data_IF_350385073212
#
_entry.id   IF_350385073212
#
_cell.length_a   1.000
_cell.length_b   1.000
_cell.length_c   1.000
_cell.angle_alpha   90.00
_cell.angle_beta   90.00
_cell.angle_gamma   90.00
#
_symmetry.space_group_name_H-M   'P 1'
#
loop_
_entity.id
_entity.type
_entity.pdbx_description
1 polymer ?
#
# COMPACT_ATOMS: atom_id res chain seq x y z
N UNK A 1 31.30 -27.03 1.21
CA UNK A 1 30.69 -25.59 1.67
C UNK A 1 29.77 -26.76 2.49
N UNK A 2 29.85 -26.45 3.67
CA UNK A 2 28.71 -27.24 5.05
C UNK A 2 27.35 -26.90 4.60
N UNK A 3 26.67 -28.04 4.66
CA UNK A 3 24.98 -27.64 4.53
C UNK A 3 24.52 -26.92 5.37
N UNK A 4 25.18 -26.43 6.55
CA UNK A 4 24.85 -25.31 7.72
C UNK A 4 25.23 -24.13 6.82
N UNK A 5 26.02 -23.90 6.34
CA UNK A 5 26.98 -22.35 5.69
C UNK A 5 25.89 -22.47 4.42
N UNK A 6 25.37 -23.25 3.79
CA UNK A 6 24.45 -22.90 2.69
C UNK A 6 23.18 -22.97 2.77
N UNK A 7 22.71 -23.26 3.91
CA UNK A 7 21.25 -23.01 4.29
C UNK A 7 21.27 -21.32 5.51
N UNK A 8 22.31 -20.96 6.02
CA UNK A 8 22.82 -20.23 6.09
C UNK A 8 22.43 -18.61 4.78
N UNK A 9 23.41 -18.94 4.15
CA UNK A 9 23.60 -17.99 2.53
C UNK A 9 22.58 -17.64 2.43
N UNK A 10 21.35 -19.01 2.19
CA UNK A 10 20.02 -18.62 1.21
C UNK A 10 19.00 -18.13 2.55
N UNK A 11 19.07 -18.39 3.74
CA UNK A 11 18.31 -17.42 4.00
C UNK A 11 18.17 -16.45 4.42
N UNK A 12 19.74 -15.71 4.33
CA UNK A 12 19.97 -14.38 4.57
C UNK A 12 19.70 -13.61 3.45
N UNK A 13 19.93 -14.22 2.25
CA UNK A 13 19.37 -14.13 1.07
C UNK A 13 18.35 -13.44 0.69
N UNK A 14 17.21 -14.74 1.20
CA UNK A 14 15.76 -14.67 1.09
C UNK A 14 15.89 -13.34 2.03
N UNK A 15 15.44 -13.47 3.32
CA UNK A 15 15.19 -12.09 4.17
C UNK A 15 15.61 -10.84 3.73
N UNK A 16 16.84 -10.44 3.25
CA UNK A 16 17.32 -9.02 2.52
C UNK A 16 16.19 -9.13 1.10
N UNK A 17 15.59 -9.65 0.58
CA UNK A 17 15.30 -9.61 -0.85
C UNK A 17 13.67 -9.48 0.15
N UNK A 18 12.93 -10.09 0.87
CA UNK A 18 11.96 -9.97 1.86
C UNK A 18 12.17 -8.29 2.28
N UNK A 19 12.77 -7.53 2.77
CA UNK A 19 13.22 -6.50 3.27
C UNK A 19 12.99 -5.38 2.24
N UNK A 20 13.86 -5.39 1.13
CA UNK A 20 13.98 -4.76 0.14
C UNK A 20 12.70 -4.75 -0.80
N UNK A 21 11.39 -6.09 -1.10
CA UNK A 21 10.25 -5.81 -1.57
C UNK A 21 9.15 -5.29 -0.30
N UNK A 22 9.32 -5.78 0.74
CA UNK A 22 8.77 -4.56 2.30
C UNK A 22 8.73 -3.57 1.55
N UNK A 23 10.39 -2.47 1.61
CA UNK A 23 10.56 -1.02 2.01
C UNK A 23 9.65 -0.88 0.57
N UNK A 24 10.24 -1.03 -0.60
CA UNK A 24 10.07 -1.28 -2.31
C UNK A 24 8.29 -0.92 -2.24
N UNK A 25 7.54 -1.66 -1.37
CA UNK A 25 6.04 -1.86 -1.37
C UNK A 25 5.92 -0.19 -0.53
N UNK A 26 6.47 0.00 0.70
CA UNK A 26 6.19 0.85 1.78
C UNK A 26 6.09 2.11 0.96
N UNK A 27 7.10 2.32 0.06
CA UNK A 27 7.80 3.63 -0.91
C UNK A 27 6.48 3.85 -2.07
N UNK A 28 6.05 2.52 -2.93
CA UNK A 28 5.07 2.81 -3.41
C UNK A 28 3.66 3.58 -3.20
N UNK A 29 3.38 2.70 -1.57
CA UNK A 29 2.29 3.90 -1.42
C UNK A 29 2.67 5.37 -0.67
N UNK A 30 3.93 5.58 -0.49
CA UNK A 30 3.78 7.10 0.14
C UNK A 30 3.90 7.80 -1.70
N UNK A 31 4.29 7.53 -2.84
CA UNK A 31 4.14 7.45 -4.24
C UNK A 31 2.68 8.04 -4.72
N UNK A 32 1.42 7.38 -3.82
CA UNK A 32 0.12 7.47 -4.61
C UNK A 32 -0.25 9.02 -3.89
N UNK A 33 0.34 9.43 -2.84
CA UNK A 33 -0.34 10.70 -2.25
C UNK A 33 0.07 11.87 -2.98
N UNK A 34 0.79 11.82 -3.92
CA UNK A 34 0.87 13.25 -4.92
C UNK A 34 0.08 12.86 -6.01
N UNK A 35 -0.43 11.62 -6.42
CA UNK A 35 -1.48 11.69 -7.06
C UNK A 35 -2.53 12.13 -6.99
N UNK A 36 -3.46 11.82 -5.65
CA UNK A 36 -4.06 13.07 -4.58
C UNK A 36 -4.57 14.09 -4.95
N UNK A 37 -2.46 14.77 -4.59
CA UNK A 37 -2.26 16.02 -4.46
C UNK A 37 -2.78 17.07 -5.95
N UNK A 38 -3.01 16.14 -7.24
CA UNK A 38 -3.46 16.86 -8.35
C UNK A 38 -4.63 17.02 -8.58
N UNK A 39 -5.54 16.03 -7.69
CA UNK A 39 -7.25 16.14 -7.81
C UNK A 39 -7.31 17.00 -7.03
N UNK A 40 -6.86 17.22 -5.58
CA UNK A 40 -7.01 18.23 -4.90
C UNK A 40 -6.88 19.76 -5.32
N UNK A 41 -5.44 20.01 -6.45
CA UNK A 41 -5.97 21.06 -6.95
C UNK A 41 -6.69 21.85 -7.88
N UNK A 42 -7.26 20.59 -8.53
CA UNK A 42 -8.24 20.52 -9.75
C UNK A 42 -9.32 20.82 -8.85
N UNK A 43 -9.51 19.99 -7.74
CA UNK A 43 -10.77 20.62 -7.51
C UNK A 43 -11.21 22.19 -6.38
N UNK A 44 -9.80 22.47 -6.37
CA UNK A 44 -9.52 23.58 -5.46
C UNK A 44 -9.74 25.11 -6.32
N UNK A 45 -9.20 24.29 -7.88
CA UNK A 45 -9.46 25.05 -8.90
C UNK A 45 -11.31 25.67 -9.42
N UNK A 46 -11.55 24.28 -9.37
CA UNK A 46 -12.88 24.51 -9.37
C UNK A 46 -14.35 25.50 -8.47
N UNK A 47 -13.46 25.13 -7.22
CA UNK A 47 -13.91 26.06 -5.77
C UNK A 47 -13.67 27.55 -6.17
N UNK A 48 -12.44 28.12 -6.34
CA UNK A 48 -11.69 29.52 -6.79
C UNK A 48 -12.75 30.20 -7.77
N UNK A 49 -12.98 29.47 -8.88
CA UNK A 49 -13.70 29.42 -10.13
C UNK A 49 -15.06 29.67 -9.63
N UNK A 50 -15.79 29.18 -8.99
CA UNK A 50 -17.34 29.42 -8.55
C UNK A 50 -17.15 30.35 -7.57
N UNK A 51 -16.04 30.60 -6.63
CA UNK A 51 -16.41 31.99 -5.80
C UNK A 51 -16.11 33.15 -6.86
N UNK A 52 -15.37 32.90 -7.56
CA UNK A 52 -14.94 34.37 -8.79
C UNK A 52 -16.23 34.38 -9.35
N UNK A 53 -16.95 33.76 -9.74
CA UNK A 53 -18.67 33.50 -10.25
C UNK A 53 -19.17 34.45 -9.46
N UNK A 54 -19.56 34.47 -8.17
CA UNK A 54 -20.47 34.81 -6.66
C UNK A 54 -20.15 36.09 -6.71
N UNK A 55 -18.97 36.87 -6.43
CA UNK A 55 -17.95 38.16 -6.58
C UNK A 55 -18.42 39.28 -7.98
N UNK A 56 -18.58 38.07 -9.20
CA UNK A 56 -18.83 39.02 -10.03
C UNK A 56 -20.33 39.22 -10.38
N UNK A 57 -21.66 38.32 -9.94
CA UNK A 57 -22.48 38.57 -9.57
C UNK A 57 -23.44 39.46 -8.25
N UNK A 58 -22.18 39.64 -7.25
CA UNK A 58 -22.30 40.19 -5.86
C UNK A 58 -22.65 41.87 -6.59
N UNK A 59 -21.30 42.19 -7.33
CA UNK A 59 -20.32 43.41 -7.22
C UNK A 59 -22.09 44.03 -8.46
N UNK A 60 -22.39 43.47 -8.97
CA UNK A 60 -23.65 44.00 -9.83
C UNK A 60 -24.69 44.92 -9.45
N UNK A 61 -24.64 44.64 -8.38
CA UNK A 61 -25.69 45.83 -7.65
C UNK A 61 -25.51 47.20 -7.72
N UNK A 62 -24.41 47.80 -8.00
CA UNK A 62 -23.87 49.16 -8.36
C UNK A 62 -23.15 48.98 -9.70
N UNK A 63 -24.54 49.48 -10.91
CA UNK A 63 -24.63 49.47 -12.15
C UNK A 63 -23.64 50.02 -12.80
N UNK A 64 -22.85 50.72 -12.52
CA UNK A 64 -21.16 51.38 -13.08
C UNK A 64 -20.42 50.07 -14.01
N UNK A 65 -20.48 48.84 -13.15
CA UNK A 65 -19.32 47.97 -13.50
C UNK A 65 -20.25 46.83 -14.55
N UNK A 66 -20.92 47.07 -14.36
CA UNK A 66 -22.15 45.44 -14.90
C UNK A 66 -21.52 44.87 -16.22
N UNK A 67 -21.19 45.17 -17.09
CA UNK A 67 -20.21 45.21 -18.55
C UNK A 67 -19.05 44.32 -17.76
N UNK A 68 -18.44 44.64 -17.14
CA UNK A 68 -17.02 44.44 -16.48
C UNK A 68 -17.27 43.28 -15.83
N UNK A 69 -18.41 43.09 -14.61
CA UNK A 69 -18.72 41.95 -14.00
C UNK A 69 -19.13 40.80 -14.94
N UNK A 70 -19.66 41.16 -16.00
CA UNK A 70 -20.13 39.71 -16.37
C UNK A 70 -19.06 39.55 -17.55
N UNK A 71 -18.09 40.07 -18.24
CA UNK A 71 -17.23 39.73 -18.70
C UNK A 71 -16.07 38.52 -17.43
N UNK A 72 -16.01 39.19 -16.15
CA UNK A 72 -15.19 38.16 -15.08
C UNK A 72 -15.99 37.19 -14.94
N UNK A 73 -17.52 37.16 -14.51
CA UNK A 73 -18.11 35.98 -14.86
C UNK A 73 -17.83 35.17 -15.57
N UNK A 74 -17.75 35.51 -16.85
CA UNK A 74 -18.01 34.49 -17.71
C UNK A 74 -16.23 33.72 -18.40
N UNK A 75 -15.63 34.54 -17.77
CA UNK A 75 -13.86 33.58 -17.29
C UNK A 75 -13.75 32.92 -16.39
N UNK A 76 -14.44 32.92 -15.29
CA UNK A 76 -14.55 32.22 -14.45
C UNK A 76 -15.53 30.87 -14.53
N UNK A 77 -16.35 30.98 -15.24
CA UNK A 77 -17.40 29.92 -15.61
C UNK A 77 -16.52 29.17 -16.63
N UNK A 78 -16.06 29.83 -17.48
CA UNK A 78 -14.95 28.77 -18.31
C UNK A 78 -13.88 27.96 -17.99
N UNK A 79 -13.31 28.62 -16.75
CA UNK A 79 -12.20 28.45 -16.03
C UNK A 79 -12.65 26.68 -15.49
N UNK A 80 -14.29 27.31 -14.39
CA UNK A 80 -14.76 25.73 -14.34
C UNK A 80 -15.40 24.52 -15.07
N UNK A 81 -15.87 25.50 -16.36
CA UNK A 81 -16.51 24.10 -17.60
C UNK A 81 -14.95 23.56 -18.25
N UNK A 82 -14.21 23.94 -18.26
CA UNK A 82 -12.22 23.15 -18.61
C UNK A 82 -12.27 22.25 -17.67
N UNK A 83 -12.53 22.24 -16.56
CA UNK A 83 -11.94 21.97 -15.54
C UNK A 83 -13.13 20.73 -14.54
N UNK A 84 -14.00 20.16 -15.57
CA UNK A 84 -14.73 18.86 -14.59
C UNK A 84 -13.79 17.63 -14.10
N UNK A 85 -14.19 17.68 -12.37
CA UNK A 85 -13.64 16.68 -12.49
C UNK A 85 -14.44 15.13 -11.40
N UNK A 86 -15.25 15.77 -11.12
CA UNK A 86 -15.98 15.13 -10.28
C UNK A 86 -17.74 14.89 -11.20
N UNK A 87 -18.19 13.73 -10.73
CA UNK A 87 -19.40 13.24 -10.92
C UNK A 87 -20.77 14.39 -10.68
N UNK A 88 -21.48 14.88 -11.58
CA UNK A 88 -22.80 15.85 -11.22
C UNK A 88 -22.36 17.18 -11.67
N UNK A 89 -21.00 17.60 -11.53
CA UNK A 89 -20.46 19.03 -12.15
C UNK A 89 -20.66 19.34 -13.73
N UNK A 90 -20.86 18.61 -14.38
CA UNK A 90 -20.99 19.07 -15.93
C UNK A 90 -22.55 19.49 -15.91
N UNK A 91 -23.68 18.64 -15.00
CA UNK A 91 -25.07 19.34 -15.25
C UNK A 91 -24.88 20.38 -13.97
N UNK A 92 -24.60 21.29 -13.61
CA UNK A 92 -24.24 22.32 -13.06
C UNK A 92 -23.67 23.30 -13.67
N UNK A 93 -22.96 22.96 -14.22
CA UNK A 93 -22.24 23.82 -14.84
C UNK A 93 -23.23 24.54 -15.91
N UNK A 94 -24.24 23.12 -16.86
CA UNK A 94 -25.31 23.56 -17.69
C UNK A 94 -25.93 24.35 -17.04
N UNK A 95 -26.25 24.15 -16.05
CA UNK A 95 -27.68 25.06 -15.23
C UNK A 95 -27.12 26.30 -15.03
N UNK A 96 -25.93 26.41 -14.46
CA UNK A 96 -25.24 27.67 -14.37
C UNK A 96 -25.12 28.56 -15.42
N UNK A 97 -24.83 27.68 -16.74
CA UNK A 97 -24.85 28.69 -18.06
C UNK A 97 -26.11 29.27 -18.50
N UNK A 98 -27.26 28.84 -18.59
CA UNK A 98 -28.60 28.97 -18.79
C UNK A 98 -28.91 29.85 -17.74
N UNK A 99 -28.92 30.07 -16.72
CA UNK A 99 -29.41 30.54 -15.44
C UNK A 99 -28.94 31.86 -15.72
N UNK A 100 -27.51 31.73 -15.97
CA UNK A 100 -26.20 33.06 -16.58
C UNK A 100 -26.68 33.80 -17.30
N UNK A 101 -27.07 33.01 -18.56
CA UNK A 101 -27.86 33.82 -20.24
C UNK A 101 -28.67 34.52 -19.77
N UNK A 102 -30.09 34.25 -18.87
CA UNK A 102 -31.00 34.78 -18.58
C UNK A 102 -30.61 35.85 -17.78
N UNK A 103 -30.14 35.94 -16.69
CA UNK A 103 -29.30 37.19 -15.82
C UNK A 103 -29.00 38.18 -16.35
N UNK A 104 -28.06 37.99 -17.62
CA UNK A 104 -27.49 39.03 -18.13
C UNK A 104 -28.68 39.28 -19.56
N UNK A 105 -29.40 38.89 -20.10
CA UNK A 105 -30.11 39.36 -20.95
C UNK A 105 -31.69 40.02 -20.37
N UNK A 106 -31.76 39.82 -19.25
CA UNK A 106 -33.35 40.01 -18.50
C UNK A 106 -33.16 41.54 -17.66
N UNK A 107 -34.10 42.26 -17.02
CA UNK A 107 -34.02 43.03 -16.08
C UNK A 107 -34.00 41.86 -14.75
N UNK A 108 -32.97 41.90 -14.28
CA UNK A 108 -33.10 40.58 -13.15
C UNK A 108 -33.74 40.71 -12.40
N UNK A 109 -34.96 40.04 -12.11
CA UNK A 109 -35.43 40.08 -10.49
C UNK A 109 -34.63 39.32 -9.25
N UNK A 110 -34.46 39.57 -8.12
CA UNK A 110 -34.05 39.14 -7.00
C UNK A 110 -33.85 38.00 -7.11
N UNK A 111 -34.89 36.83 -7.60
CA UNK A 111 -35.47 35.85 -7.61
C UNK A 111 -34.03 34.55 -8.46
N UNK A 112 -34.52 35.16 -9.94
CA UNK A 112 -33.22 34.60 -10.56
C UNK A 112 -31.83 34.73 -10.03
N UNK A 113 -31.10 35.59 -9.52
CA UNK A 113 -30.03 35.87 -8.66
C UNK A 113 -29.78 35.41 -7.23
N UNK A 114 -30.75 35.02 -6.66
CA UNK A 114 -30.94 34.02 -5.28
C UNK A 114 -30.33 32.50 -6.27
N UNK A 115 -30.96 32.21 -7.23
CA UNK A 115 -31.29 31.27 -8.39
C UNK A 115 -29.92 30.37 -8.68
N UNK A 116 -29.29 31.54 -9.38
CA UNK A 116 -28.07 30.95 -10.16
C UNK A 116 -26.88 31.36 -8.63
N UNK A 117 -26.93 31.91 -7.72
CA UNK A 117 -26.29 31.88 -6.78
C UNK A 117 -26.07 30.77 -6.23
N UNK A 118 -27.25 30.14 -5.26
CA UNK A 118 -27.27 28.48 -5.21
C UNK A 118 -26.82 27.63 -5.88
N UNK A 119 -27.24 28.03 -6.83
CA UNK A 119 -26.20 26.73 -8.00
C UNK A 119 -24.76 26.60 -7.96
N UNK A 120 -24.28 27.90 -8.19
CA UNK A 120 -22.81 27.99 -8.25
C UNK A 120 -21.96 27.97 -6.85
N UNK A 121 -22.78 28.13 -5.69
CA UNK A 121 -22.86 27.63 -3.85
C UNK A 121 -22.61 25.86 -4.03
N UNK A 122 -23.81 25.63 -5.13
CA UNK A 122 -23.97 24.04 -4.86
C UNK A 122 -22.62 23.34 -5.60
N UNK A 123 -22.56 23.77 -6.47
CA UNK A 123 -20.63 23.42 -7.52
C UNK A 123 -19.51 23.48 -6.57
N UNK A 124 -19.68 24.79 -5.81
CA UNK A 124 -18.37 24.82 -5.05
C UNK A 124 -18.70 23.64 -3.48
N UNK A 125 -19.70 23.90 -3.08
CA UNK A 125 -20.14 22.68 -2.30
C UNK A 125 -19.69 21.13 -2.51
N UNK A 126 -20.05 20.81 -3.94
CA UNK A 126 -20.13 19.84 -4.37
C UNK A 126 -18.40 19.28 -4.79
N UNK A 127 -17.50 20.41 -4.84
CA UNK A 127 -16.24 20.63 -4.80
C UNK A 127 -15.39 20.22 -3.23
N UNK A 128 -15.57 21.07 -2.73
CA UNK A 128 -14.93 21.01 -1.23
C UNK A 128 -15.13 19.81 -0.73
N UNK A 129 -16.75 18.93 -0.56
CA UNK A 129 -17.32 17.76 0.02
C UNK A 129 -15.93 16.31 -1.46
N UNK A 130 -16.35 16.67 -2.32
CA UNK A 130 -14.92 15.75 -2.94
C UNK A 130 -13.79 15.70 -2.69
N UNK A 131 -13.20 16.96 -2.00
CA UNK A 131 -11.95 17.32 -1.00
C UNK A 131 -11.24 16.14 0.33
N UNK A 132 -12.81 16.78 0.99
CA UNK A 132 -12.47 15.99 2.16
C UNK A 132 -12.67 14.48 1.91
N UNK A 133 -13.57 13.96 1.37
CA UNK A 133 -13.66 12.13 0.76
C UNK A 133 -12.28 11.97 0.95
N UNK A 134 -11.56 12.88 -0.42
CA UNK A 134 -10.24 12.29 -1.07
C UNK A 134 -9.40 12.49 -0.40
N UNK A 135 -9.15 13.47 0.59
CA UNK A 135 -8.09 13.98 1.59
C UNK A 135 -8.31 12.75 2.46
N UNK A 136 -8.97 12.75 3.07
CA UNK A 136 -9.88 11.35 4.93
C UNK A 136 -9.13 10.28 3.79
N UNK A 137 -9.90 9.47 3.16
CA UNK A 137 -9.13 8.21 1.87
C UNK A 137 -7.74 8.41 1.63
N UNK A 138 -6.95 9.12 1.53
CA UNK A 138 -5.93 9.50 1.34
C UNK A 138 -4.57 9.03 2.31
N UNK A 139 -5.21 9.84 3.73
CA UNK A 139 -4.61 9.20 4.64
C UNK A 139 -4.81 7.98 5.34
N UNK A 140 -5.31 7.77 5.13
CA UNK A 140 -6.24 6.13 5.66
C UNK A 140 -5.41 4.88 4.77
N UNK A 141 -5.42 5.17 3.50
CA UNK A 141 -5.35 4.21 2.51
C UNK A 141 -3.56 3.82 3.05
N UNK A 142 -2.61 5.51 2.95
CA UNK A 142 -1.34 5.68 3.34
C UNK A 142 -1.09 5.01 4.87
N UNK A 143 -1.83 5.27 5.62
CA UNK A 143 -1.60 4.73 7.14
C UNK A 143 -1.67 3.56 7.28
N UNK A 144 -3.21 2.68 6.77
CA UNK A 144 -3.44 1.08 7.30
C UNK A 144 -2.68 0.50 6.38
N UNK A 145 -1.89 0.91 4.78
CA UNK A 145 -1.55 0.08 3.58
C UNK A 145 0.11 -0.32 4.45
N UNK A 146 0.64 1.17 5.37
CA UNK A 146 2.12 0.51 5.88
C UNK A 146 1.99 -0.18 7.04
N UNK A 147 1.02 0.00 7.64
CA UNK A 147 0.88 -1.34 8.86
C UNK A 147 0.48 -2.33 8.40
N UNK A 148 -0.26 -2.56 7.38
CA UNK A 148 -0.35 -4.07 6.44
C UNK A 148 1.05 -4.81 6.21
N UNK A 149 1.54 -3.81 5.08
CA UNK A 149 2.87 -4.36 5.13
C UNK A 149 4.21 -4.50 5.79
N UNK A 150 4.03 -3.61 7.18
CA UNK A 150 4.85 -3.71 8.21
C UNK A 150 4.47 -5.42 8.88
N UNK A 151 3.51 -5.32 9.27
CA UNK A 151 2.78 -6.75 9.47
C UNK A 151 3.27 -8.31 8.94
N UNK A 152 3.08 -7.89 7.80
CA UNK A 152 3.27 -8.94 6.37
C UNK A 152 4.82 -9.33 6.76
N UNK A 153 5.53 -8.06 6.78
CA UNK A 153 7.21 -8.46 7.14
C UNK A 153 7.46 -9.01 7.72
N UNK A 154 6.74 -8.37 9.03
CA UNK A 154 7.14 -9.03 10.24
C UNK A 154 6.70 -10.43 10.52
N UNK A 155 5.63 -10.83 9.71
CA UNK A 155 5.21 -12.16 9.99
C UNK A 155 6.13 -13.25 8.97
N UNK A 156 6.41 -12.54 8.13
CA UNK A 156 7.18 -13.33 6.85
C UNK A 156 8.40 -13.60 7.52
N UNK A 157 9.11 -12.27 8.21
CA UNK A 157 10.65 -12.84 8.77
C UNK A 157 10.21 -14.10 9.82
N UNK A 158 9.38 -13.92 11.17
CA UNK A 158 9.32 -14.45 11.91
C UNK A 158 9.18 -16.50 11.15
N UNK A 159 8.35 -16.24 10.19
CA UNK A 159 8.03 -17.62 9.61
C UNK A 159 9.12 -18.38 9.26
N UNK A 160 10.12 -17.72 8.22
CA UNK A 160 11.44 -18.14 7.69
C UNK A 160 12.32 -17.95 8.90
N UNK A 161 12.48 -17.31 10.08
CA UNK A 161 13.71 -18.15 11.13
C UNK A 161 12.67 -19.24 12.03
N UNK A 162 11.17 -19.42 12.28
CA UNK A 162 10.92 -20.74 12.59
C UNK A 162 11.27 -22.11 12.05
N UNK A 163 11.17 -21.51 10.57
CA UNK A 163 11.40 -22.77 9.37
C UNK A 163 12.94 -22.92 9.60
N UNK A 164 13.74 -21.80 9.54
CA UNK A 164 15.17 -22.37 9.62
C UNK A 164 15.53 -22.65 11.29
N UNK A 165 14.97 -22.43 12.33
CA UNK A 165 15.62 -23.06 13.59
C UNK A 165 14.56 -24.51 13.15
N UNK A 166 13.71 -24.91 13.16
CA UNK A 166 13.07 -26.08 12.68
C UNK A 166 14.35 -27.14 11.65
N UNK A 167 14.50 -26.80 10.65
CA UNK A 167 14.83 -26.83 9.52
C UNK A 167 16.56 -27.88 10.34
N UNK A 168 17.10 -26.70 10.91
CA UNK A 168 18.55 -26.79 11.16
C UNK A 168 18.64 -28.24 12.76
N UNK A 169 17.77 -27.80 13.09
CA UNK A 169 17.24 -28.66 14.44
C UNK A 169 17.37 -30.33 14.17
N UNK A 170 15.89 -30.39 13.23
CA UNK A 170 15.30 -31.46 12.94
C UNK A 170 16.36 -32.30 11.99
N UNK A 171 17.18 -31.54 10.96
CA UNK A 171 17.21 -32.30 10.09
C UNK A 171 18.81 -32.18 10.05
N UNK A 172 19.23 -31.20 9.95
CA UNK A 172 20.69 -30.33 9.19
C UNK A 172 21.80 -31.01 10.20
N UNK A 173 21.51 -30.81 11.81
CA UNK A 173 22.41 -31.31 12.85
C UNK A 173 22.34 -32.56 13.47
N UNK A 174 21.17 -33.54 13.26
CA UNK A 174 21.25 -35.02 13.42
C UNK A 174 22.27 -35.47 11.94
N UNK A 175 21.92 -34.75 10.92
CA UNK A 175 22.50 -35.53 9.59
C UNK A 175 24.41 -35.29 9.91
N UNK A 176 24.71 -34.40 10.15
CA UNK A 176 26.06 -33.53 10.71
C UNK A 176 26.61 -35.27 11.77
N UNK A 177 25.97 -34.77 12.81
CA UNK A 177 26.01 -35.70 14.08
C UNK A 177 26.36 -37.28 13.00
N UNK A 178 25.62 -38.05 12.39
CA UNK A 178 25.25 -39.00 11.69
C UNK A 178 26.90 -39.49 10.63
N UNK A 179 27.08 -38.57 10.18
CA UNK A 179 28.27 -38.56 9.26
C UNK A 179 29.55 -38.49 10.38
N UNK A 180 29.28 -37.51 11.27
CA UNK A 180 30.53 -38.02 12.23
C UNK A 180 30.36 -39.16 13.01
N UNK A 181 29.76 -39.63 13.21
CA UNK A 181 29.75 -41.02 13.33
C UNK A 181 30.29 -41.94 12.86
N UNK A 182 29.85 -42.17 11.59
CA UNK A 182 30.50 -43.27 10.64
C UNK A 182 31.61 -43.26 10.20
N UNK A 183 31.90 -41.86 9.99
CA UNK A 183 33.50 -41.27 10.06
C UNK A 183 34.37 -42.12 11.27
N UNK A 184 33.87 -41.28 12.08
CA UNK A 184 34.74 -41.97 13.72
C UNK A 184 34.65 -43.47 13.73
N UNK A 185 33.35 -44.27 13.43
CA UNK A 185 33.26 -45.64 13.16
C UNK A 185 34.60 -46.18 12.16
N UNK A 186 34.63 -45.45 10.47
CA UNK A 186 35.61 -45.96 9.59
C UNK A 186 37.27 -45.89 10.54
N UNK A 187 37.20 -44.85 11.35
CA UNK A 187 38.42 -44.41 11.73
C UNK A 187 38.83 -45.33 12.77
N UNK A 188 38.19 -46.55 13.28
CA UNK A 188 38.31 -47.03 14.61
C UNK A 188 37.64 -46.59 15.55
N UNK A 189 37.47 -45.95 15.86
CA UNK A 189 36.45 -45.43 17.09
C UNK A 189 35.25 -46.32 16.88
N UNK A 190 34.74 -47.64 17.56
CA UNK A 190 34.02 -48.45 17.40
C UNK A 190 32.49 -47.77 18.56
N UNK A 191 33.25 -47.25 19.35
CA UNK A 191 31.90 -46.69 20.63
C UNK A 191 31.04 -45.50 20.79
N UNK A 192 31.09 -44.58 19.43
CA UNK A 192 30.51 -43.53 19.78
C UNK A 192 29.25 -44.42 18.86
N UNK A 193 27.99 -43.58 19.48
CA UNK A 193 26.78 -44.08 18.48
C UNK A 193 25.88 -42.71 18.26
N UNK A 194 24.61 -42.88 17.30
CA UNK A 194 23.95 -42.28 16.94
C UNK A 194 22.73 -41.53 18.50
N UNK A 195 22.84 -40.86 18.87
CA UNK A 195 21.72 -40.24 19.86
C UNK A 195 20.35 -39.81 19.35
N UNK A 196 19.78 -40.58 19.97
CA UNK A 196 18.11 -40.69 19.36
C UNK A 196 17.61 -39.12 20.11
N UNK A 197 17.97 -38.28 19.05
CA UNK A 197 17.21 -36.93 19.47
C UNK A 197 15.88 -36.68 19.51
N UNK A 198 14.99 -36.36 20.07
CA UNK A 198 13.26 -36.12 19.75
C UNK A 198 13.08 -35.17 19.35
N UNK A 199 14.27 -34.15 18.79
CA UNK A 199 14.13 -32.82 18.12
C UNK A 199 13.82 -33.59 16.50
N UNK A 200 14.73 -34.53 15.78
CA UNK A 200 14.73 -35.06 14.67
C UNK A 200 13.62 -35.64 14.25
N UNK A 201 13.54 -35.01 12.92
CA UNK A 201 12.41 -35.89 12.03
C UNK A 201 12.34 -37.66 12.49
N UNK A 202 11.51 -38.09 12.16
CA UNK A 202 11.09 -39.61 12.08
C UNK A 202 11.83 -40.57 11.69
N UNK A 203 12.05 -40.00 10.45
CA UNK A 203 12.95 -40.72 9.04
C UNK A 203 14.52 -40.86 9.56
N UNK A 204 15.04 -39.38 10.31
CA UNK A 204 16.46 -39.74 10.71
C UNK A 204 16.24 -40.22 11.88
N UNK A 205 15.38 -40.67 13.05
CA UNK A 205 15.72 -41.14 14.26
C UNK A 205 15.44 -42.85 13.68
N UNK A 206 14.74 -43.04 12.75
CA UNK A 206 15.13 -44.35 11.98
C UNK A 206 15.92 -45.20 11.38
N UNK A 207 16.81 -43.63 10.61
CA UNK A 207 18.11 -44.13 10.08
C UNK A 207 18.98 -43.74 11.49
N UNK A 208 19.00 -43.22 12.32
CA UNK A 208 19.88 -43.28 13.02
C UNK A 208 19.91 -44.96 13.84
N UNK A 209 18.84 -45.40 14.52
CA UNK A 209 18.74 -46.48 14.77
C UNK A 209 19.11 -47.60 14.36
N UNK A 210 18.76 -47.90 12.70
CA UNK A 210 19.56 -48.77 11.92
C UNK A 210 20.79 -48.80 11.71
N UNK A 211 21.44 -47.64 11.66
CA UNK A 211 22.84 -47.32 11.63
C UNK A 211 23.48 -47.79 12.93
N UNK A 212 22.88 -47.55 14.01
CA UNK A 212 23.59 -47.79 15.23
C UNK A 212 23.54 -49.80 15.48
N UNK A 213 22.59 -50.61 14.81
CA UNK A 213 22.34 -51.88 14.67
C UNK A 213 23.08 -52.05 14.10
N UNK A 214 23.66 -52.01 12.63
CA UNK A 214 24.28 -52.49 11.94
C UNK A 214 26.02 -52.50 12.41
N UNK A 215 26.31 -51.19 13.00
CA UNK A 215 27.55 -51.40 13.81
C UNK A 215 27.58 -51.98 14.65
N UNK A 216 26.60 -52.34 15.43
CA UNK A 216 26.79 -53.51 16.37
C UNK A 216 27.04 -55.16 15.92
N UNK A 217 26.28 -55.09 15.17
CA UNK A 217 26.33 -56.46 13.90
C UNK A 217 28.19 -57.02 13.49
N UNK A 218 28.36 -55.27 13.19
CA UNK A 218 29.66 -55.48 12.53
C UNK A 218 30.78 -55.37 13.54
N UNK A 219 30.23 -54.62 14.90
CA UNK A 219 31.28 -55.18 16.57
C UNK A 219 31.62 -57.01 16.41
N UNK A 220 30.32 -57.61 16.46
CA UNK A 220 30.02 -58.91 16.51
C UNK A 220 30.90 -59.73 15.25
N UNK A 221 30.58 -59.33 14.54
CA UNK A 221 31.50 -60.48 13.35
C UNK A 221 33.03 -60.41 13.28
N UNK A 222 34.02 -59.13 14.05
CA UNK A 222 35.27 -58.97 14.19
C UNK A 222 35.74 -59.41 15.82
N UNK A 223 34.87 -60.58 16.38
CA UNK A 223 35.69 -60.85 17.65
C UNK A 223 34.94 -62.41 17.10
#
# INVERSE_FOLDING_TARGET
MNARTYFKSLSVLVIAISIVIGLGAIFLIERIVPAIDGILQENAYSVNAAVGMLDSISSNVNDINAESNRERFWIEFKKAKDNITIEGEAELIDQIQGLAELYWLERTTNQQQVQLAGTINQLATINMQAMEVKDKTAQTISLTGAWAIGLLLFLSIGIQFFFRFKTVSALVSPLEELLDILDNFSSGNRQRRCLDSRSSVLEIRKISYLINKLMDEACHLKR
#
